data_IF_192159919118
#
_entry.id   IF_192159919118
#
_cell.length_a   1.000
_cell.length_b   1.000
_cell.length_c   1.000
_cell.angle_alpha   90.00
_cell.angle_beta   90.00
_cell.angle_gamma   90.00
#
_symmetry.space_group_name_H-M   'P 1'
#
loop_
_entity.id
_entity.type
_entity.pdbx_description
1 polymer ?
#
# COMPACT_ATOMS: atom_id res chain seq x y z
N UNK A 1 -27.29 40.06 -11.12
CA UNK A 1 -27.69 39.02 -10.03
C UNK A 1 -26.82 38.85 -9.52
N UNK A 2 -26.83 38.16 -7.96
CA UNK A 2 -26.16 37.79 -7.14
C UNK A 2 -25.52 36.78 -7.20
N UNK A 3 -24.00 36.06 -7.63
CA UNK A 3 -23.75 34.95 -7.53
C UNK A 3 -23.42 34.90 -6.29
N UNK A 4 -24.04 33.87 -5.45
CA UNK A 4 -24.23 32.51 -4.69
C UNK A 4 -22.51 31.69 -4.55
N UNK A 5 -21.99 32.46 -3.93
CA UNK A 5 -20.63 31.47 -4.33
C UNK A 5 -20.44 30.17 -3.24
N UNK A 6 -20.68 29.34 -3.61
CA UNK A 6 -20.50 28.10 -2.75
C UNK A 6 -19.08 27.47 -2.31
N UNK A 7 -18.63 27.78 -0.81
CA UNK A 7 -17.12 27.16 -1.22
C UNK A 7 -17.00 25.87 -1.62
N UNK A 8 -15.20 25.71 -2.39
CA UNK A 8 -15.02 24.66 -2.96
C UNK A 8 -15.46 23.11 -2.80
N UNK A 9 -14.52 22.90 -1.02
CA UNK A 9 -14.75 22.45 -0.55
C UNK A 9 -16.33 21.28 -0.28
N UNK A 10 -17.43 22.24 -0.21
CA UNK A 10 -18.44 22.00 0.12
C UNK A 10 -19.32 21.76 -1.71
N UNK A 11 -18.62 22.07 -2.39
CA UNK A 11 -18.97 21.64 -4.33
C UNK A 11 -18.54 20.07 -4.00
N UNK A 12 -17.45 19.71 -3.72
CA UNK A 12 -16.64 18.30 -3.48
C UNK A 12 -17.65 17.27 -2.69
N UNK A 13 -18.34 17.45 -1.68
CA UNK A 13 -19.54 16.58 -1.30
C UNK A 13 -20.00 16.05 -1.66
N UNK A 14 -20.26 14.87 -1.17
CA UNK A 14 -21.72 13.81 -2.25
C UNK A 14 -22.87 14.69 -2.06
N UNK A 15 -23.70 14.75 -3.07
CA UNK A 15 -24.89 15.03 -2.65
C UNK A 15 -25.90 14.86 -1.84
N UNK A 16 -25.42 13.36 -1.19
CA UNK A 16 -26.25 13.57 0.16
C UNK A 16 -25.57 13.70 1.55
N UNK A 17 -24.69 14.74 1.09
CA UNK A 17 -23.93 16.07 2.29
C UNK A 17 -24.29 17.01 1.93
N UNK A 18 -24.88 17.54 0.92
CA UNK A 18 -25.15 18.76 0.29
C UNK A 18 -24.42 19.58 -0.51
N UNK A 19 -23.32 18.55 -0.68
CA UNK A 19 -22.53 19.29 -1.79
C UNK A 19 -22.64 18.60 -3.50
N UNK A 20 -22.28 19.27 -4.25
CA UNK A 20 -22.44 18.94 -5.70
C UNK A 20 -22.06 17.71 -6.60
N UNK A 21 -21.03 16.58 -5.66
CA UNK A 21 -20.19 15.51 -6.03
C UNK A 21 -19.35 15.49 -7.14
N UNK A 22 -18.84 16.50 -6.83
CA UNK A 22 -17.71 16.98 -7.85
C UNK A 22 -16.45 16.31 -7.33
N UNK A 23 -15.80 15.25 -7.79
CA UNK A 23 -14.19 14.66 -7.47
C UNK A 23 -13.23 15.89 -6.71
N UNK A 24 -12.88 15.62 -5.80
CA UNK A 24 -11.42 16.24 -5.24
C UNK A 24 -10.82 15.74 -6.07
N UNK A 25 -10.03 16.29 -6.83
CA UNK A 25 -8.83 16.39 -7.64
C UNK A 25 -7.59 15.91 -7.34
N UNK A 26 -7.42 16.77 -6.01
CA UNK A 26 -6.40 16.32 -5.25
C UNK A 26 -6.08 14.90 -4.52
N UNK A 27 -7.40 14.53 -4.12
CA UNK A 27 -6.94 12.57 -3.46
C UNK A 27 -7.05 11.96 -4.59
N UNK A 28 -8.01 12.27 -6.01
CA UNK A 28 -7.89 11.49 -7.41
C UNK A 28 -6.89 11.59 -7.50
N UNK A 29 -5.78 12.63 -8.18
CA UNK A 29 -4.42 12.05 -8.41
C UNK A 29 -3.67 11.77 -7.75
N UNK A 30 -3.72 12.28 -6.09
CA UNK A 30 -3.04 11.08 -5.01
C UNK A 30 -3.29 9.68 -5.02
N UNK A 31 -4.60 9.45 -5.96
CA UNK A 31 -4.59 7.85 -5.86
C UNK A 31 -4.63 7.38 -7.18
N UNK A 32 -4.38 8.24 -8.38
CA UNK A 32 -3.84 8.06 -9.70
C UNK A 32 -1.80 7.76 -9.57
N UNK A 33 -1.32 8.54 -8.63
CA UNK A 33 0.23 8.60 -8.58
C UNK A 33 0.69 7.13 -8.21
N UNK A 34 -0.56 6.89 -6.57
CA UNK A 34 0.05 5.64 -6.46
C UNK A 34 -0.61 4.21 -7.55
N UNK A 35 -1.12 4.14 -8.09
CA UNK A 35 -1.54 3.34 -9.24
C UNK A 35 -0.40 2.92 -9.80
N UNK A 36 0.27 4.09 -10.42
CA UNK A 36 1.79 4.06 -10.66
C UNK A 36 2.70 3.02 -9.94
N UNK A 37 2.56 3.26 -8.81
CA UNK A 37 3.34 2.89 -7.51
C UNK A 37 3.08 0.87 -7.49
N UNK A 38 1.48 1.02 -8.08
CA UNK A 38 1.45 -0.33 -7.85
C UNK A 38 0.99 -1.16 -8.92
N UNK A 39 1.14 -0.65 -10.22
CA UNK A 39 2.07 -0.89 -11.22
C UNK A 39 3.60 -1.15 -11.47
N UNK A 40 4.42 -0.61 -10.65
CA UNK A 40 5.45 -1.06 -10.58
C UNK A 40 5.67 -2.18 -10.03
N UNK A 41 5.52 -2.44 -8.61
CA UNK A 41 5.32 -4.18 -7.89
C UNK A 41 4.54 -4.80 -8.52
N UNK A 42 3.66 -4.67 -9.63
CA UNK A 42 2.90 -5.66 -10.25
C UNK A 42 3.43 -6.17 -11.31
N UNK A 43 3.72 -5.33 -12.45
CA UNK A 43 4.45 -5.26 -13.76
C UNK A 43 5.59 -6.37 -14.29
N UNK A 44 6.05 -6.96 -14.38
CA UNK A 44 7.21 -8.04 -13.97
C UNK A 44 8.03 -7.32 -15.39
N UNK A 45 7.59 -7.21 -16.37
CA UNK A 45 8.26 -6.58 -17.70
C UNK A 45 7.70 -5.66 -18.39
N UNK A 46 8.68 -4.58 -18.18
CA UNK A 46 8.02 -3.28 -18.50
C UNK A 46 9.13 -2.16 -18.83
N UNK A 47 9.00 -1.72 -20.04
CA UNK A 47 9.90 -1.05 -20.41
C UNK A 47 10.10 0.46 -19.96
N UNK A 48 9.19 0.98 -19.11
CA UNK A 48 9.08 1.82 -18.36
C UNK A 48 9.58 1.55 -16.80
N UNK A 49 9.31 0.75 -16.22
CA UNK A 49 10.19 0.45 -15.11
C UNK A 49 11.47 0.52 -14.81
N UNK A 50 11.73 -0.81 -16.19
CA UNK A 50 13.47 -0.92 -16.61
C UNK A 50 14.13 0.91 -16.42
N UNK A 51 13.74 1.52 -17.26
CA UNK A 51 14.26 3.25 -17.21
C UNK A 51 14.07 3.72 -15.71
N UNK A 52 13.06 3.11 -15.30
CA UNK A 52 13.08 3.98 -13.67
C UNK A 52 13.82 2.95 -12.76
N UNK A 53 14.11 1.77 -12.72
CA UNK A 53 15.37 1.46 -12.18
C UNK A 53 16.58 1.46 -13.03
N UNK A 54 16.63 1.62 -13.67
CA UNK A 54 18.33 1.96 -14.70
C UNK A 54 18.26 3.01 -14.23
N UNK A 55 17.85 4.28 -13.85
CA UNK A 55 17.85 5.45 -13.39
C UNK A 55 17.90 6.12 -12.18
N UNK A 56 17.61 5.01 -11.20
CA UNK A 56 17.47 5.20 -9.80
C UNK A 56 17.75 4.18 -9.11
N UNK A 57 17.76 3.10 -9.68
CA UNK A 57 18.38 1.96 -8.75
C UNK A 57 17.23 1.38 -7.72
N UNK A 58 17.28 0.27 -7.78
CA UNK A 58 16.12 -0.71 -6.78
C UNK A 58 17.50 -1.45 -5.93
N UNK A 59 16.50 -1.20 -4.71
CA UNK A 59 17.30 -2.24 -3.24
C UNK A 59 16.41 -3.25 -2.88
N UNK A 60 14.92 -3.18 -3.40
CA UNK A 60 14.01 -4.07 -2.99
C UNK A 60 13.27 -4.61 -4.40
N UNK A 61 12.69 -5.96 -4.58
CA UNK A 61 11.84 -6.23 -5.42
C UNK A 61 10.54 -5.47 -5.82
N UNK A 62 10.04 -4.58 -4.81
CA UNK A 62 9.00 -3.90 -4.53
C UNK A 62 8.57 -2.87 -5.17
N UNK A 63 10.05 -1.78 -5.05
CA UNK A 63 10.56 -0.09 -4.94
C UNK A 63 11.48 0.16 -5.29
N UNK A 64 11.61 0.92 -6.34
CA UNK A 64 12.95 1.92 -6.55
C UNK A 64 13.35 2.44 -5.46
N UNK A 65 14.76 2.96 -5.62
CA UNK A 65 15.64 3.68 -4.36
C UNK A 65 15.06 5.33 -4.34
N UNK A 66 15.23 6.05 -3.49
CA UNK A 66 15.02 7.25 -3.52
C UNK A 66 15.19 8.34 -4.17
N UNK A 67 14.54 9.22 -4.58
CA UNK A 67 15.26 9.96 -5.69
C UNK A 67 16.19 11.53 -5.20
N UNK A 68 17.23 11.35 -5.40
CA UNK A 68 18.26 11.54 -4.60
C UNK A 68 18.84 12.99 -5.99
N UNK A 69 18.47 12.58 -7.25
CA UNK A 69 18.82 13.84 -8.19
C UNK A 69 18.13 14.84 -8.32
N UNK A 70 18.38 15.66 -8.28
CA UNK A 70 18.14 17.28 -8.85
C UNK A 70 17.22 17.86 -10.14
N UNK A 71 18.10 17.24 -11.30
CA UNK A 71 17.02 17.47 -12.76
C UNK A 71 16.61 16.59 -13.21
N UNK A 72 15.01 16.78 -13.57
CA UNK A 72 14.53 15.75 -14.63
C UNK A 72 13.88 14.39 -14.05
N UNK A 73 13.49 14.81 -12.39
CA UNK A 73 12.94 13.42 -12.02
C UNK A 73 11.40 13.95 -11.03
N UNK A 74 10.74 15.00 -11.00
CA UNK A 74 9.88 15.86 -10.21
C UNK A 74 8.67 14.73 -10.29
N UNK A 75 8.55 13.95 -11.90
CA UNK A 75 7.29 13.07 -11.37
C UNK A 75 7.33 12.13 -10.98
N UNK A 76 8.59 11.10 -11.07
CA UNK A 76 8.63 9.83 -10.32
C UNK A 76 9.43 9.99 -8.84
N UNK A 77 10.14 11.42 -8.52
CA UNK A 77 10.12 11.78 -7.11
C UNK A 77 8.52 11.92 -6.57
N UNK A 78 7.96 12.57 -7.11
CA UNK A 78 6.42 12.34 -6.63
C UNK A 78 5.05 10.97 -6.37
N UNK A 79 5.69 10.22 -7.29
CA UNK A 79 4.72 9.19 -6.85
C UNK A 79 6.00 8.27 -6.07
N UNK A 80 7.23 8.01 -6.14
CA UNK A 80 8.16 7.54 -4.95
C UNK A 80 7.36 8.18 -3.73
N UNK A 81 7.60 9.43 -3.34
CA UNK A 81 6.81 9.12 -2.00
C UNK A 81 5.85 9.21 -1.46
N UNK A 82 4.95 8.83 -2.31
CA UNK A 82 3.75 7.88 -1.83
C UNK A 82 4.06 6.72 -1.72
N UNK A 83 5.32 6.20 -1.41
CA UNK A 83 5.62 4.68 -1.50
C UNK A 83 5.41 4.17 0.44
N UNK A 84 5.35 4.77 1.36
CA UNK A 84 5.10 4.25 2.77
C UNK A 84 3.26 4.51 2.66
N UNK A 85 2.58 5.42 2.30
CA UNK A 85 1.33 5.49 2.03
C UNK A 85 0.73 4.09 1.62
N UNK A 86 1.40 3.27 0.61
CA UNK A 86 1.45 2.00 -0.03
C UNK A 86 1.18 1.43 0.77
N UNK A 87 2.72 1.08 0.89
CA UNK A 87 3.54 0.09 1.93
C UNK A 87 2.48 -0.36 3.38
N UNK A 88 1.76 0.65 4.03
CA UNK A 88 1.36 0.92 4.90
C UNK A 88 -0.61 -0.10 4.80
N UNK A 89 -0.87 0.17 3.37
CA UNK A 89 -1.57 -0.27 2.84
C UNK A 89 -1.60 -1.36 2.18
N UNK A 90 -0.28 -2.21 2.22
CA UNK A 90 0.01 -3.49 1.32
C UNK A 90 0.28 -4.25 2.42
N UNK A 91 0.40 -5.59 2.13
CA UNK A 91 0.73 -7.22 2.23
C UNK A 91 1.52 -7.68 1.45
N UNK A 92 2.47 -8.09 1.73
CA UNK A 92 3.02 -9.25 0.65
C UNK A 92 2.49 -10.45 0.62
N UNK A 93 2.00 -11.18 -0.26
CA UNK A 93 1.92 -12.39 -0.54
C UNK A 93 2.53 -13.17 -0.91
N UNK A 94 3.67 -13.87 -0.08
CA UNK A 94 4.40 -15.25 -0.74
C UNK A 94 3.99 -16.09 -1.64
N UNK A 95 4.50 -16.31 -3.12
CA UNK A 95 4.47 -17.11 -3.58
C UNK A 95 5.55 -18.00 -3.47
N UNK A 96 6.84 -18.09 -4.76
CA UNK A 96 7.65 -19.28 -4.43
C UNK A 96 8.94 -18.45 -3.72
N UNK A 97 9.02 -17.10 -3.28
CA UNK A 97 9.45 -16.83 -1.96
C UNK A 97 10.83 -15.89 -2.44
N UNK A 98 11.10 -15.80 -3.57
CA UNK A 98 12.22 -15.66 -4.42
C UNK A 98 12.23 -13.91 -4.30
N UNK A 99 11.76 -13.08 -4.29
CA UNK A 99 11.47 -11.74 -4.07
C UNK A 99 11.02 -11.00 -2.61
N UNK A 100 11.31 -12.34 -1.61
CA UNK A 100 10.25 -11.74 -0.25
C UNK A 100 11.65 -11.93 0.86
N UNK A 101 12.17 -10.61 1.40
CA UNK A 101 12.98 -10.70 2.31
C UNK A 101 12.42 -11.19 3.64
N UNK A 102 12.76 -12.33 4.44
CA UNK A 102 12.56 -13.09 5.72
C UNK A 102 12.11 -11.62 6.58
N UNK A 103 13.02 -10.77 6.95
CA UNK A 103 13.21 -9.81 7.98
C UNK A 103 12.54 -8.96 7.98
N UNK A 104 13.13 -8.43 6.63
CA UNK A 104 12.46 -6.64 5.76
C UNK A 104 11.11 -6.52 5.73
N UNK A 105 10.82 -7.44 4.79
CA UNK A 105 9.57 -7.43 4.22
C UNK A 105 8.29 -7.88 5.22
N UNK A 106 7.05 -6.86 4.82
CA UNK A 106 5.85 -7.44 5.48
C UNK A 106 5.31 -8.22 4.82
N UNK A 107 5.11 -9.44 5.40
CA UNK A 107 4.60 -11.28 4.26
C UNK A 107 4.28 -11.57 5.47
N UNK A 108 4.51 -11.71 6.42
CA UNK A 108 3.62 -12.39 7.55
C UNK A 108 3.54 -11.58 8.96
N UNK A 109 2.20 -11.35 9.79
CA UNK A 109 2.03 -11.08 10.47
C UNK A 109 1.57 -9.51 10.41
N UNK A 110 1.33 -8.68 11.09
CA UNK A 110 1.32 -6.99 10.73
C UNK A 110 2.41 -5.90 10.22
N UNK A 111 4.03 -6.06 11.11
CA UNK A 111 4.74 -5.80 10.78
C UNK A 111 6.27 -6.72 10.50
N UNK A 112 6.73 -6.03 9.45
CA UNK A 112 8.12 -6.55 9.45
C UNK A 112 8.64 -7.60 10.67
N UNK A 113 9.35 -8.75 10.42
CA UNK A 113 9.79 -9.87 11.69
C UNK A 113 11.01 -8.82 12.06
N UNK A 114 11.60 -7.96 11.15
CA UNK A 114 12.74 -7.17 11.75
C UNK A 114 12.47 -6.07 13.30
N UNK A 115 11.04 -5.70 13.45
CA UNK A 115 10.18 -5.07 14.29
C UNK A 115 9.86 -5.60 15.40
N UNK A 116 9.61 -6.68 15.31
CA UNK A 116 9.08 -7.70 16.31
C UNK A 116 10.59 -8.35 17.01
N UNK A 117 11.33 -8.80 15.81
CA UNK A 117 13.04 -9.30 16.48
C UNK A 117 14.15 -8.76 15.83
N UNK A 118 14.46 -7.94 16.26
CA UNK A 118 15.42 -6.74 15.99
C UNK A 118 16.65 -7.31 16.33
N UNK A 119 16.86 -8.22 17.71
CA UNK A 119 17.97 -8.97 18.07
C UNK A 119 18.13 -10.24 17.20
N UNK A 120 17.55 -11.28 17.00
CA UNK A 120 17.60 -11.70 16.21
C UNK A 120 17.83 -11.61 14.65
N UNK A 121 17.24 -10.52 14.21
CA UNK A 121 17.70 -10.28 12.87
C UNK A 121 19.07 -9.71 13.16
N UNK A 122 19.71 -8.98 14.25
CA UNK A 122 20.85 -9.07 14.07
C UNK A 122 21.91 -9.91 14.40
N UNK A 123 21.41 -11.16 14.91
CA UNK A 123 22.28 -12.89 15.15
C UNK A 123 22.50 -13.49 13.76
N UNK A 124 21.14 -13.05 12.69
CA UNK A 124 21.17 -13.41 11.43
C UNK A 124 22.09 -13.52 10.79
N UNK A 125 22.96 -14.86 10.17
CA UNK A 125 23.90 -15.28 9.57
C UNK A 125 23.36 -14.18 7.93
N UNK A 126 22.53 -14.38 7.55
CA UNK A 126 22.00 -13.60 6.42
C UNK A 126 21.21 -12.61 6.93
N UNK A 127 20.92 -11.55 7.19
CA UNK A 127 20.07 -10.60 7.59
C UNK A 127 19.04 -9.90 5.87
N UNK A 128 19.37 -10.57 5.01
CA UNK A 128 19.04 -10.33 3.67
C UNK A 128 18.60 -11.40 3.08
N UNK A 129 18.27 -12.39 3.58
CA UNK A 129 18.01 -13.85 3.44
C UNK A 129 16.41 -13.98 2.55
N UNK A 130 15.90 -14.33 1.85
CA UNK A 130 14.68 -14.12 0.99
C UNK A 130 13.78 -15.70 1.70
N UNK A 131 12.65 -15.37 1.62
CA UNK A 131 11.70 -16.82 2.14
C UNK A 131 12.46 -17.91 1.63
N UNK A 132 12.55 -18.31 0.27
CA UNK A 132 12.44 -19.01 -0.29
C UNK A 132 13.91 -19.58 -0.19
N UNK A 133 14.94 -19.26 0.85
CA UNK A 133 16.16 -19.71 0.92
C UNK A 133 16.44 -19.94 2.69
N UNK A 134 15.37 -19.51 3.02
CA UNK A 134 15.10 -19.89 4.79
C UNK A 134 14.22 -20.74 4.89
N UNK A 135 12.90 -21.14 4.13
CA UNK A 135 12.13 -22.38 3.99
C UNK A 135 12.15 -23.49 3.13
N UNK A 136 11.91 -24.79 3.64
CA UNK A 136 11.82 -26.26 2.92
C UNK A 136 10.87 -26.59 3.55
N UNK A 137 9.70 -28.10 2.80
CA UNK A 137 8.96 -28.64 3.00
C UNK A 137 9.33 -29.52 4.56
N UNK A 138 10.76 -29.22 5.21
CA UNK A 138 11.08 -29.66 6.50
C UNK A 138 11.18 -28.75 7.31
N UNK A 139 10.80 -27.30 7.45
CA UNK A 139 10.66 -26.72 7.76
C UNK A 139 11.86 -25.40 7.77
N UNK A 140 11.96 -24.04 8.90
CA UNK A 140 12.60 -23.22 8.49
C UNK A 140 14.12 -23.38 9.00
N UNK A 141 14.66 -23.01 7.78
CA UNK A 141 16.33 -23.14 8.43
C UNK A 141 16.93 -21.68 8.59
N UNK A 142 17.02 -21.17 9.49
CA UNK A 142 17.32 -19.81 10.19
C UNK A 142 18.87 -19.93 11.22
N UNK A 143 19.90 -19.92 10.12
CA UNK A 143 21.47 -19.81 10.55
C UNK A 143 21.59 -18.64 11.51
N UNK A 144 21.99 -18.58 12.61
CA UNK A 144 22.50 -17.47 14.03
C UNK A 144 24.43 -17.55 13.43
N UNK A 145 24.65 -16.73 13.73
CA UNK A 145 26.21 -16.04 13.37
C UNK A 145 27.30 -16.92 14.64
N UNK A 146 26.32 -17.08 15.93
CA UNK A 146 27.09 -17.74 17.22
C UNK A 146 25.72 -18.60 17.74
N UNK A 147 26.02 -19.38 18.85
CA UNK A 147 25.25 -19.94 19.29
C UNK A 147 24.22 -18.62 20.16
N UNK A 148 23.23 -19.58 20.43
CA UNK A 148 21.73 -19.16 20.81
C UNK A 148 21.90 -19.00 22.40
N UNK A 149 21.96 -18.11 23.20
CA UNK A 149 22.16 -18.04 24.64
C UNK A 149 20.45 -18.50 24.69
N UNK A 150 20.44 -18.55 26.36
CA UNK A 150 18.73 -19.16 26.47
C UNK A 150 17.79 -18.39 26.32
N UNK A 151 18.04 -17.25 27.20
CA UNK A 151 17.10 -16.06 26.28
C UNK A 151 16.55 -16.20 24.87
N UNK A 152 17.25 -16.06 24.16
CA UNK A 152 17.12 -15.88 23.08
C UNK A 152 16.60 -16.94 21.90
N UNK A 153 16.63 -18.34 22.60
CA UNK A 153 16.26 -19.76 22.16
C UNK A 153 14.66 -19.29 22.70
N UNK A 154 14.10 -18.33 23.63
CA UNK A 154 12.90 -18.32 23.62
C UNK A 154 12.18 -17.17 22.96
N UNK A 155 12.88 -16.72 22.22
CA UNK A 155 12.69 -15.28 21.58
C UNK A 155 12.52 -16.07 19.89
N UNK A 156 13.54 -17.05 19.49
CA UNK A 156 13.25 -17.91 18.62
C UNK A 156 11.76 -18.97 18.30
N UNK A 157 11.56 -19.36 19.44
CA UNK A 157 10.54 -20.07 19.59
C UNK A 157 9.27 -19.01 19.22
N UNK A 158 9.37 -18.13 20.08
CA UNK A 158 7.90 -16.88 19.19
C UNK A 158 8.48 -16.50 17.78
N UNK A 159 9.29 -16.67 17.61
CA UNK A 159 9.25 -16.09 16.08
C UNK A 159 8.80 -17.34 15.24
N UNK A 160 9.33 -18.31 15.76
CA UNK A 160 8.74 -19.96 14.75
C UNK A 160 7.35 -20.19 15.04
N UNK A 161 6.58 -19.84 16.17
CA UNK A 161 4.89 -19.51 16.00
C UNK A 161 4.33 -18.76 15.35
N UNK A 162 5.33 -17.42 15.50
CA UNK A 162 4.64 -16.73 14.32
C UNK A 162 4.65 -17.21 12.91
N UNK A 163 5.92 -17.82 12.34
CA UNK A 163 5.77 -17.82 10.89
C UNK A 163 5.07 -19.30 10.75
N UNK A 164 4.57 -20.23 11.81
CA UNK A 164 3.86 -21.58 11.74
C UNK A 164 3.07 -21.07 10.64
N UNK A 165 2.19 -20.18 10.72
CA UNK A 165 0.91 -19.72 10.08
C UNK A 165 1.28 -19.70 8.30
N UNK A 166 2.41 -20.05 7.95
CA UNK A 166 2.84 -19.76 6.87
C UNK A 166 2.64 -20.95 6.43
N UNK A 167 1.80 -21.31 5.68
CA UNK A 167 1.42 -22.64 4.26
C UNK A 167 2.63 -23.11 3.63
N UNK A 168 3.75 -22.67 3.40
CA UNK A 168 4.63 -22.80 2.53
C UNK A 168 4.18 -21.69 1.10
N UNK A 169 5.92 -22.09 0.31
CA UNK A 169 5.90 -21.22 -0.76
C UNK A 169 5.04 -22.34 -2.16
N UNK A 170 5.06 -21.70 -2.95
CA UNK A 170 4.06 -22.30 -4.71
C UNK A 170 4.54 -21.60 -5.68
N UNK A 171 4.25 -21.95 -6.71
CA UNK A 171 4.87 -22.37 -8.14
C UNK A 171 4.79 -20.29 -8.73
N UNK A 172 3.67 -20.02 -8.04
CA UNK A 172 3.18 -18.54 -8.63
C UNK A 172 4.12 -17.61 -7.73
N UNK A 173 4.83 -16.52 -8.70
CA UNK A 173 5.57 -15.51 -8.03
C UNK A 173 5.09 -14.71 -7.13
N UNK A 174 5.90 -14.28 -6.44
CA UNK A 174 5.05 -13.16 -4.82
C UNK A 174 4.27 -12.13 -5.69
N UNK A 175 3.95 -11.70 -4.59
CA UNK A 175 3.03 -10.03 -5.00
C UNK A 175 2.09 -9.34 -3.83
N UNK A 176 2.53 -8.47 -4.46
CA UNK A 176 1.74 -7.47 -3.35
C UNK A 176 0.26 -7.52 -3.54
N UNK A 177 -0.09 -7.14 -2.08
CA UNK A 177 -2.18 -7.57 -1.81
C UNK A 177 -2.07 -6.05 -1.45
N UNK A 178 -3.19 -5.73 -1.93
CA UNK A 178 -4.06 -4.88 -1.59
C UNK A 178 -4.82 -4.74 0.01
N UNK A 179 -5.18 -4.51 1.44
CA UNK A 179 -4.95 -4.39 2.46
C UNK A 179 -7.18 -4.62 2.20
N UNK A 180 -7.35 -3.55 1.38
CA UNK A 180 -8.87 -2.72 1.32
C UNK A 180 -9.58 -3.87 0.18
N UNK A 181 -8.90 -5.02 -0.27
CA UNK A 181 -9.69 -5.59 -1.87
C UNK A 181 -10.05 -6.96 -1.05
N UNK A 182 -10.44 -7.43 -1.42
CA UNK A 182 -10.97 -9.38 -0.53
C UNK A 182 -9.83 -9.98 -2.08
N UNK A 183 -10.11 -9.76 -3.07
CA UNK A 183 -9.47 -9.89 -4.06
C UNK A 183 -7.26 -9.81 -4.08
N UNK A 184 -7.50 -9.15 -3.38
CA UNK A 184 -5.92 -7.60 -2.96
C UNK A 184 -6.08 -7.09 -4.06
N UNK A 185 -6.72 -6.76 -4.86
CA UNK A 185 -5.97 -5.96 -6.15
C UNK A 185 -6.73 -4.54 -5.67
N UNK A 186 -5.97 -3.69 -6.52
CA UNK A 186 -5.76 -2.09 -6.08
C UNK A 186 -6.24 -1.65 -7.29
N UNK A 187 -7.04 -0.73 -6.81
CA UNK A 187 -7.92 0.27 -7.85
C UNK A 187 -8.52 1.45 -6.92
N UNK A 188 -8.14 2.98 -8.40
CA UNK A 188 -8.27 4.38 -7.98
C UNK A 188 -9.53 4.48 -7.37
N UNK A 189 -10.94 4.23 -7.79
CA UNK A 189 -11.93 4.17 -7.20
C UNK A 189 -12.31 4.11 -5.73
N UNK A 190 -11.90 2.50 -5.36
CA UNK A 190 -11.59 1.98 -4.24
C UNK A 190 -10.86 2.91 -3.04
N UNK A 191 -9.51 3.14 -3.29
CA UNK A 191 -8.68 4.59 -2.86
C UNK A 191 -9.27 5.71 -2.73
N UNK A 192 -9.90 6.26 -3.63
CA UNK A 192 -10.68 7.19 -3.45
C UNK A 192 -11.95 7.13 -2.27
N UNK A 193 -12.62 6.47 -2.87
CA UNK A 193 -13.50 6.14 -2.25
C UNK A 193 -13.45 6.60 -0.30
N UNK A 194 -12.33 4.96 -0.07
CA UNK A 194 -12.52 5.51 1.62
C UNK A 194 -11.85 6.73 1.52
N UNK A 195 -10.34 7.70 1.10
CA UNK A 195 -9.72 8.66 1.36
C UNK A 195 -10.67 9.51 1.70
N UNK A 196 -11.54 10.18 0.69
CA UNK A 196 -12.96 10.57 0.48
C UNK A 196 -14.01 10.58 1.50
N UNK A 197 -13.91 9.57 1.94
CA UNK A 197 -14.93 9.51 2.93
C UNK A 197 -14.43 9.23 4.38
N UNK A 198 -12.89 9.01 5.05
CA UNK A 198 -12.35 10.05 6.17
C UNK A 198 -12.33 11.65 6.31
N UNK A 199 -12.53 12.09 5.08
CA UNK A 199 -12.88 13.53 5.09
C UNK A 199 -13.79 13.91 5.05
N UNK A 200 -15.13 12.89 5.37
CA UNK A 200 -16.52 13.48 5.69
C UNK A 200 -17.04 12.92 6.44
N UNK A 201 -17.91 13.97 7.66
CA UNK A 201 -18.99 13.47 8.48
C UNK A 201 -20.34 13.19 8.05
N UNK A 202 -20.67 12.55 8.63
CA UNK A 202 -21.69 11.70 8.76
C UNK A 202 -23.29 12.53 7.66
N UNK A 203 -23.98 11.17 7.04
CA UNK A 203 -24.88 11.84 6.22
C UNK A 203 -26.21 12.27 6.96
N UNK A 204 -26.61 13.50 6.18
CA UNK A 204 -27.33 14.46 7.36
C UNK A 204 -28.55 14.21 6.33
N UNK A 205 -29.98 13.33 6.25
CA UNK A 205 -30.60 12.77 5.64
C UNK A 205 -31.69 14.17 4.86
N UNK A 206 -31.48 14.90 5.55
CA UNK A 206 -32.51 15.92 4.21
C UNK A 206 -31.67 16.73 3.41
N UNK A 207 -29.98 16.16 3.10
CA UNK A 207 -29.71 16.38 1.23
C UNK A 207 -30.19 15.59 0.52
N UNK A 208 -30.81 14.37 1.14
CA UNK A 208 -31.54 13.51 -0.06
C UNK A 208 -32.56 13.91 -0.77
N UNK A 209 -33.97 15.21 0.00
CA UNK A 209 -34.85 15.43 -0.16
C UNK A 209 -34.32 16.79 -1.01
N UNK A 210 -33.29 17.48 -0.54
CA UNK A 210 -33.12 18.86 -1.26
C UNK A 210 -32.51 18.53 -2.63
N UNK A 211 -31.88 17.62 -2.79
CA UNK A 211 -31.43 17.03 -4.81
C UNK A 211 -32.24 15.94 -5.06
N UNK A 212 -33.53 15.39 -4.71
CA UNK A 212 -34.32 14.44 -5.39
C UNK A 212 -35.28 15.93 -5.51
N UNK A 213 -35.24 16.97 -5.65
CA UNK A 213 -36.27 17.77 -5.21
C UNK A 213 -37.37 17.89 -6.71
N UNK A 214 -38.49 17.70 -6.79
CA UNK A 214 -39.66 17.49 -7.59
C UNK A 214 -39.94 18.62 -8.07
N UNK A 215 -39.97 19.42 -7.80
CA UNK A 215 -40.04 21.03 -8.26
C UNK A 215 -39.85 21.62 -9.76
N UNK A 216 -40.51 22.28 -10.05
CA UNK A 216 -39.80 22.99 -11.87
C UNK A 216 -38.58 23.10 -12.07
N UNK A 217 -38.06 23.20 -13.47
CA UNK A 217 -36.75 23.63 -13.58
C UNK A 217 -36.62 25.21 -13.12
N UNK A 218 -37.77 25.51 -13.06
CA UNK A 218 -37.75 27.19 -12.94
C UNK A 218 -37.66 27.71 -11.44
N UNK A 219 -37.45 26.84 -10.76
CA UNK A 219 -37.14 26.83 -9.07
C UNK A 219 -36.24 26.44 -8.59
N UNK A 220 -35.36 25.56 -9.03
CA UNK A 220 -34.42 24.73 -8.88
C UNK A 220 -32.77 25.80 -8.76
N UNK A 221 -32.53 26.70 -8.12
CA UNK A 221 -31.73 27.47 -7.41
C UNK A 221 -30.13 26.65 -7.71
N UNK A 222 -29.85 25.32 -7.60
CA UNK A 222 -28.89 24.35 -7.41
C UNK A 222 -28.59 23.55 -8.69
N UNK A 223 -28.85 24.17 -9.88
CA UNK A 223 -28.32 23.71 -11.02
C UNK A 223 -27.46 24.31 -11.45
#
# INVERSE_FOLDING_TARGET
GRYNLVEWEVTQLRKGKGGLGIKNLEIHNSCLLMKWLWRFCDEEISLWKEVIVHKFGQNSPWCSNEVNCTYGTGVWRTIRGLWSKLQENSKIRVGNGNNVRFWKDNWIGEVPLQDKFPDLMLLSSNPEIVVSGSWSPQGWDLNFRRYLKDWEVKRVVDLLKEVDTFGGTIMEPDRLRWRHSSEGSFTVNKLYRRENSIMQEEELKIWRNVWKNIAPTKVTCFT
#
